data_IF_242562786094
#
_entry.id   IF_242562786094
#
_cell.length_a   1.000
_cell.length_b   1.000
_cell.length_c   1.000
_cell.angle_alpha   90.00
_cell.angle_beta   90.00
_cell.angle_gamma   90.00
#
_symmetry.space_group_name_H-M   'P 1'
#
loop_
_entity.id
_entity.type
_entity.pdbx_description
1 polymer ?
#
# COMPACT_ATOMS: atom_id res chain seq x y z
N UNK A 1 -12.14 -14.63 3.69
CA UNK A 1 -11.28 -14.90 4.82
C UNK A 1 -12.12 -13.84 5.89
N UNK A 2 -11.98 -14.07 7.45
CA UNK A 2 -12.34 -13.06 8.16
C UNK A 2 -11.08 -11.98 8.26
N UNK A 3 -11.82 -10.65 8.33
CA UNK A 3 -11.13 -9.41 8.31
C UNK A 3 -10.11 -9.58 9.52
N UNK A 4 -9.92 -10.27 10.84
CA UNK A 4 -8.51 -10.32 11.55
C UNK A 4 -8.00 -11.22 10.94
N UNK A 5 -8.41 -12.37 10.35
CA UNK A 5 -7.70 -13.22 9.89
C UNK A 5 -6.40 -12.47 8.69
N UNK A 6 -6.62 -11.98 7.79
CA UNK A 6 -6.42 -10.66 6.83
C UNK A 6 -5.36 -10.02 7.53
N UNK A 7 -5.71 -9.46 8.46
CA UNK A 7 -4.89 -8.04 8.96
C UNK A 7 -3.59 -8.83 10.17
N UNK A 8 -3.99 -10.21 10.60
CA UNK A 8 -2.88 -10.60 11.06
C UNK A 8 -1.86 -11.50 10.11
N UNK A 9 -2.54 -12.03 9.07
CA UNK A 9 -1.38 -12.14 8.08
C UNK A 9 -0.99 -10.83 7.19
N UNK A 10 -1.33 -10.11 6.94
CA UNK A 10 -0.41 -8.65 6.90
C UNK A 10 0.57 -8.30 7.76
N UNK A 11 0.71 -8.28 9.06
CA UNK A 11 1.44 -7.80 9.93
C UNK A 11 1.97 -9.05 10.10
N UNK A 12 2.48 -10.46 10.06
CA UNK A 12 3.17 -11.46 9.94
C UNK A 12 4.26 -11.33 9.16
N UNK A 13 3.92 -10.78 7.64
CA UNK A 13 4.58 -10.41 6.70
C UNK A 13 5.20 -9.37 6.67
N UNK A 14 4.60 -8.07 6.94
CA UNK A 14 4.98 -6.72 6.26
C UNK A 14 5.35 -5.93 8.02
N UNK A 15 4.95 -6.53 8.77
CA UNK A 15 5.59 -5.58 10.25
C UNK A 15 6.97 -5.03 10.07
N UNK A 16 8.00 -6.43 9.40
CA UNK A 16 9.46 -6.07 9.28
C UNK A 16 9.86 -5.11 7.84
N UNK A 17 8.94 -4.97 7.10
CA UNK A 17 9.60 -4.81 5.04
C UNK A 17 9.72 -3.03 6.13
N UNK A 18 10.97 -2.32 5.39
CA UNK A 18 11.78 -1.45 5.30
C UNK A 18 10.89 -0.14 4.77
N UNK A 19 10.14 -0.26 3.95
CA UNK A 19 8.90 1.01 3.61
C UNK A 19 7.86 0.96 3.96
N UNK A 20 6.68 1.80 4.46
CA UNK A 20 5.37 1.64 4.43
C UNK A 20 4.45 1.01 3.62
N UNK A 21 3.69 0.09 3.93
CA UNK A 21 3.05 -0.81 3.61
C UNK A 21 1.46 -0.72 4.47
N UNK A 22 0.54 -0.76 3.66
CA UNK A 22 -0.85 -0.06 3.80
C UNK A 22 -2.07 -1.32 3.68
N UNK A 23 -2.52 -2.05 3.78
CA UNK A 23 -3.86 -2.77 3.55
C UNK A 23 -4.90 -1.95 3.45
N UNK A 24 -5.44 -1.78 2.48
CA UNK A 24 -6.75 -1.14 1.55
C UNK A 24 -8.01 -1.48 1.59
N UNK A 25 -9.01 -0.88 1.12
CA UNK A 25 -9.90 -1.45 -0.02
C UNK A 25 -10.38 -0.44 -0.89
N UNK A 26 -10.90 -0.75 -1.90
CA UNK A 26 -11.58 -0.12 -2.86
C UNK A 26 -12.04 1.45 -2.97
N UNK A 27 -12.53 1.58 -2.00
CA UNK A 27 -12.85 3.31 -1.25
C UNK A 27 -11.32 4.05 -0.81
N UNK A 28 -10.57 3.17 -0.54
CA UNK A 28 -8.99 4.09 0.01
C UNK A 28 -8.69 4.06 1.38
N UNK A 29 -10.11 3.72 2.31
CA UNK A 29 -9.93 3.13 3.43
C UNK A 29 -8.40 1.90 3.76
N UNK A 30 -7.74 2.55 4.77
CA UNK A 30 -7.15 1.54 5.49
C UNK A 30 -7.43 0.85 6.44
N UNK A 31 -7.19 -0.46 6.28
CA UNK A 31 -7.45 -1.58 7.83
C UNK A 31 -6.11 -1.92 8.38
N UNK A 32 -4.64 -1.70 7.87
CA UNK A 32 -4.20 -2.24 8.72
C UNK A 32 -2.97 -1.17 7.87
N UNK A 33 -1.68 -0.95 9.13
CA UNK A 33 -0.71 -0.51 8.14
C UNK A 33 0.60 -1.19 8.93
N UNK A 34 2.05 -1.27 8.19
CA UNK A 34 2.94 -1.95 9.13
C UNK A 34 3.77 -0.84 9.87
N UNK A 35 5.34 -1.43 10.65
CA UNK A 35 5.60 -0.99 11.30
C UNK A 35 6.48 0.76 11.10
N UNK A 36 6.48 0.88 9.80
CA UNK A 36 7.30 1.73 8.84
C UNK A 36 6.24 2.27 8.73
N UNK A 37 5.16 2.11 8.18
CA UNK A 37 4.06 3.16 7.73
C UNK A 37 3.52 3.93 9.45
N UNK A 38 3.44 3.15 10.30
CA UNK A 38 2.88 3.48 11.56
C UNK A 38 3.86 4.65 12.01
N UNK A 39 5.10 4.48 12.15
CA UNK A 39 5.90 5.15 12.64
C UNK A 39 6.62 6.66 12.10
N UNK A 40 5.14 6.97 10.66
CA UNK A 40 5.23 8.14 9.85
C UNK A 40 3.80 8.46 9.95
N UNK A 41 3.37 7.67 11.32
CA UNK A 41 2.06 8.07 11.30
C UNK A 41 0.29 7.97 10.90
N UNK A 42 0.47 7.19 9.77
CA UNK A 42 -0.28 6.34 9.02
C UNK A 42 -0.56 5.29 9.78
N UNK A 43 -2.34 5.34 9.92
CA UNK A 43 -2.93 4.18 10.70
C UNK A 43 -4.32 4.62 9.70
N UNK A 44 -5.36 3.20 10.43
CA UNK A 44 -6.36 2.96 10.35
C UNK A 44 -7.83 3.96 9.97
N UNK A 45 -7.34 5.08 10.87
CA UNK A 45 -8.97 6.29 10.55
C UNK A 45 -8.76 7.05 9.78
N UNK A 46 -7.52 6.64 8.17
CA UNK A 46 -7.08 7.53 7.59
C UNK A 46 -7.64 6.88 5.95
N UNK A 47 -7.78 7.44 4.65
CA UNK A 47 -7.70 7.19 3.32
C UNK A 47 -6.26 7.14 2.92
N UNK A 48 -6.21 6.00 2.14
CA UNK A 48 -4.76 6.30 1.56
C UNK A 48 -4.33 7.64 0.51
N UNK A 49 -5.63 8.15 0.27
CA UNK A 49 -5.94 9.18 -0.86
C UNK A 49 -5.73 10.81 0.08
N UNK A 50 -5.83 10.36 1.51
CA UNK A 50 -5.49 11.80 1.86
C UNK A 50 -4.35 12.07 2.80
N UNK A 51 -3.38 10.95 1.85
CA UNK A 51 -1.76 11.44 2.32
C UNK A 51 -1.23 11.86 1.17
N UNK A 52 -0.20 13.16 1.26
CA UNK A 52 0.38 13.88 0.78
C UNK A 52 -0.60 14.47 -0.19
N UNK A 53 -0.08 14.78 -1.47
CA UNK A 53 -0.66 16.13 -2.45
C UNK A 53 -1.93 15.23 -3.17
N UNK A 54 -3.07 15.78 -3.95
CA UNK A 54 -3.75 15.05 -5.02
C UNK A 54 -3.24 15.00 -6.15
N UNK A 55 -2.52 15.52 -6.30
CA UNK A 55 -1.33 15.64 -7.67
C UNK A 55 -0.61 14.32 -7.70
N UNK A 56 -0.22 13.76 -6.39
CA UNK A 56 0.51 12.55 -6.14
C UNK A 56 -0.50 11.27 -6.55
N UNK A 57 -1.48 11.59 -6.55
CA UNK A 57 -2.25 10.54 -6.33
C UNK A 57 -3.80 10.15 -8.17
N UNK A 58 -2.87 11.45 -8.72
CA UNK A 58 -2.87 11.43 -10.10
C UNK A 58 -2.79 10.22 -10.84
N UNK A 59 -3.93 9.61 -11.77
CA UNK A 59 -3.65 8.38 -12.38
C UNK A 59 -3.06 7.28 -10.96
N UNK A 60 -4.14 7.14 -10.00
CA UNK A 60 -3.87 6.17 -8.91
C UNK A 60 -4.57 4.71 -9.66
N UNK A 61 -4.19 3.71 -9.58
CA UNK A 61 -3.95 2.49 -10.49
C UNK A 61 -5.39 1.50 -9.34
N UNK A 62 -5.40 1.78 -7.99
CA UNK A 62 -6.37 1.34 -6.92
C UNK A 62 -7.27 0.86 -7.53
N UNK A 63 -8.29 1.49 -8.13
CA UNK A 63 -9.83 1.07 -9.11
C UNK A 63 -9.61 -0.18 -10.07
N UNK A 64 -8.30 0.17 -10.77
CA UNK A 64 -7.46 -1.40 -11.79
C UNK A 64 -7.39 -2.06 -10.90
N UNK A 65 -6.93 -2.02 -9.97
CA UNK A 65 -6.13 -3.48 -9.14
C UNK A 65 -7.76 -3.99 -8.93
N UNK A 66 -8.41 -3.17 -8.06
CA UNK A 66 -9.88 -4.06 -7.42
C UNK A 66 -10.88 -4.32 -8.66
N UNK A 67 -10.86 -3.74 -10.03
CA UNK A 67 -12.03 -4.08 -10.85
C UNK A 67 -10.95 -5.03 -11.55
N UNK A 68 -9.62 -5.45 -11.68
CA UNK A 68 -9.19 -6.43 -12.76
C UNK A 68 -8.86 -7.78 -11.45
N UNK A 69 -9.08 -7.22 -10.45
CA UNK A 69 -7.77 -8.55 -9.24
C UNK A 69 -6.73 -9.26 -9.71
N UNK A 70 -5.93 -8.13 -10.41
CA UNK A 70 -4.82 -8.59 -10.88
C UNK A 70 -3.62 -7.59 -10.01
N UNK A 71 -2.57 -7.92 -10.03
CA UNK A 71 -1.50 -6.77 -9.49
C UNK A 71 -1.39 -6.13 -10.84
N UNK A 72 -1.11 -4.36 -10.41
CA UNK A 72 -0.61 -3.29 -11.15
C UNK A 72 0.09 -2.51 -9.85
N UNK A 73 1.14 -1.90 -11.11
CA UNK A 73 1.95 -0.85 -10.80
C UNK A 73 2.33 0.41 -11.39
N UNK A 74 2.95 1.29 -11.00
CA UNK A 74 3.40 2.50 -11.66
C UNK A 74 4.37 2.52 -11.21
N UNK A 75 5.43 2.88 -12.10
CA UNK A 75 6.59 3.80 -11.89
C UNK A 75 6.68 4.93 -11.88
N UNK A 76 7.38 5.81 -11.23
CA UNK A 76 7.62 6.78 -10.96
C UNK A 76 9.31 7.48 -10.10
N UNK A 77 9.45 8.91 -10.49
CA UNK A 77 10.57 9.28 -9.48
C UNK A 77 10.34 9.78 -8.46
N UNK A 78 11.49 9.07 -7.35
CA UNK A 78 11.19 9.47 -6.40
C UNK A 78 12.94 10.04 -5.98
N UNK A 79 13.09 10.19 -4.12
CA UNK A 79 14.25 10.98 -4.09
C UNK A 79 15.48 10.41 -3.97
N UNK A 80 15.04 9.09 -4.17
CA UNK A 80 16.56 7.91 -4.33
C UNK A 80 16.44 7.35 -5.59
N UNK A 81 16.18 7.80 -7.04
CA UNK A 81 15.80 7.47 -8.18
C UNK A 81 14.44 7.02 -8.53
N UNK A 82 14.20 6.04 -9.60
CA UNK A 82 13.33 5.54 -9.63
C UNK A 82 12.75 4.36 -8.78
N UNK A 83 11.49 4.94 -8.45
CA UNK A 83 10.49 4.10 -7.64
C UNK A 83 9.12 3.45 -8.16
N UNK A 84 8.84 2.23 -7.52
CA UNK A 84 7.49 2.04 -7.77
C UNK A 84 6.23 1.47 -7.16
N UNK A 85 5.21 2.07 -7.03
CA UNK A 85 4.15 1.95 -6.67
C UNK A 85 3.09 1.00 -6.92
N UNK A 86 2.74 -0.43 -5.79
CA UNK A 86 2.28 -0.97 -5.78
C UNK A 86 0.49 -1.24 -5.62
N UNK A 87 -0.35 -1.58 -6.51
CA UNK A 87 -1.63 -1.95 -5.64
C UNK A 87 -2.10 -3.61 -5.92
N UNK A 88 -2.14 -4.37 -4.72
CA UNK A 88 -2.05 -5.98 -5.03
C UNK A 88 -3.31 -6.52 -4.29
N UNK A 89 -4.49 -7.50 -4.98
CA UNK A 89 -5.52 -7.69 -4.39
C UNK A 89 -5.21 -9.00 -3.62
N UNK A 90 -5.54 -9.23 -2.84
CA UNK A 90 -5.22 -10.49 -1.54
C UNK A 90 -5.75 -11.51 -2.32
N UNK A 91 -5.29 -12.58 -2.55
CA UNK A 91 -5.64 -13.59 -3.03
C UNK A 91 -7.01 -14.15 -1.90
N UNK A 92 -8.02 -14.93 -2.24
CA UNK A 92 -9.21 -15.35 -1.29
C UNK A 92 -9.62 -14.08 -0.47
N UNK A 93 -9.29 -12.85 -0.89
CA UNK A 93 -10.35 -11.79 -0.30
C UNK A 93 -9.82 -10.44 -1.25
N UNK A 94 -10.04 -10.64 -2.15
CA UNK A 94 -10.02 -9.50 -3.68
C UNK A 94 -10.33 -8.18 -3.19
N UNK A 95 -11.31 -8.44 -2.38
CA UNK A 95 -11.93 -6.16 -1.61
C UNK A 95 -10.95 -6.10 -0.68
N UNK A 96 -9.64 -6.45 -0.14
CA UNK A 96 -8.27 -5.58 0.26
C UNK A 96 -7.12 -5.79 -0.86
N UNK A 97 -6.69 -5.20 -0.63
CA UNK A 97 -5.74 -4.38 -1.79
C UNK A 97 -4.24 -4.11 -0.96
N UNK A 98 -3.08 -4.95 -1.26
CA UNK A 98 -1.77 -4.42 -0.37
C UNK A 98 -1.39 -2.87 -1.16
N UNK A 99 -1.06 -2.17 -0.51
CA UNK A 99 -0.47 -0.71 -1.61
C UNK A 99 0.83 -0.14 -0.20
N UNK A 100 1.91 0.24 -1.10
CA UNK A 100 2.87 0.72 -0.95
C UNK A 100 3.74 1.41 -2.03
N UNK A 101 4.93 1.99 -1.75
CA UNK A 101 6.08 2.18 -2.38
C UNK A 101 6.99 0.96 -2.25
N UNK A 102 8.07 1.20 -3.76
CA UNK A 102 9.46 0.39 -3.42
C UNK A 102 10.47 1.69 -4.54
N UNK A 103 11.11 1.65 -3.57
CA UNK A 103 12.45 2.89 -3.57
C UNK A 103 11.98 4.41 -3.67
N UNK A 104 11.09 4.82 -2.40
CA UNK A 104 10.63 5.73 -1.82
C UNK A 104 11.35 6.85 -1.00
N UNK A 105 11.31 5.44 0.41
CA UNK A 105 11.83 5.98 1.68
C UNK A 105 12.71 5.21 2.32
N UNK A 106 12.85 4.41 1.19
CA UNK A 106 14.06 3.32 1.97
C UNK A 106 15.19 3.73 0.61
N UNK A 107 16.69 3.70 0.58
CA UNK A 107 17.37 3.25 -0.32
C UNK A 107 18.10 1.88 0.10
N UNK A 108 18.14 1.28 -1.20
CA UNK A 108 18.46 -0.25 -1.52
C UNK A 108 20.04 0.06 -1.76
N UNK A 109 20.90 -0.53 -0.53
CA UNK A 109 22.33 -0.36 -0.65
C UNK A 109 22.44 -1.50 -2.49
N UNK A 110 23.56 -0.79 -3.06
CA UNK A 110 23.88 -1.64 -4.48
C UNK A 110 24.43 -2.98 -3.91
#
# INVERSE_FOLDING_TARGET
MDKQEIIKAFHMMWDKFPEPIMLITKDRQIHAVNKKAASLGLNDQMKCSSIGSPEQHKGCLCNQAADTREAVYKAYEGQFGRAYGFWIPVEGAEEYIIHFGVGSTFEYPM
#
